data_IF_992924125714
#
_entry.id   IF_992924125714
#
_cell.length_a   1.000
_cell.length_b   1.000
_cell.length_c   1.000
_cell.angle_alpha   90.00
_cell.angle_beta   90.00
_cell.angle_gamma   90.00
#
_symmetry.space_group_name_H-M   'P 1'
#
loop_
_entity.id
_entity.type
_entity.pdbx_description
1 polymer ?
#
# COMPACT_ATOMS: atom_id res chain seq x y z
N UNK A 1 -16.54 9.19 -21.76
CA UNK A 1 -18.15 9.00 -21.83
C UNK A 1 -18.44 9.42 -20.06
N UNK A 2 -18.62 11.11 -20.03
CA UNK A 2 -18.41 11.74 -18.30
C UNK A 2 -19.86 11.60 -17.50
N UNK A 3 -20.83 10.60 -17.64
CA UNK A 3 -21.78 11.29 -17.09
C UNK A 3 -22.16 11.48 -15.51
N UNK A 4 -20.97 10.22 -14.79
CA UNK A 4 -21.64 9.73 -13.18
C UNK A 4 -20.47 10.68 -12.91
N UNK A 5 -19.14 10.21 -12.90
CA UNK A 5 -17.55 10.78 -12.00
C UNK A 5 -17.80 12.50 -12.44
N UNK A 6 -18.22 13.03 -13.47
CA UNK A 6 -18.17 14.87 -13.52
C UNK A 6 -19.24 15.00 -12.60
N UNK A 7 -20.58 14.65 -13.03
CA UNK A 7 -21.62 15.13 -11.92
C UNK A 7 -20.96 15.24 -10.32
N UNK A 8 -20.62 14.11 -9.63
CA UNK A 8 -20.06 13.95 -8.67
C UNK A 8 -19.13 14.70 -8.35
N UNK A 9 -17.59 15.51 -8.90
CA UNK A 9 -17.06 15.90 -8.72
C UNK A 9 -17.43 17.33 -8.66
N UNK A 10 -18.39 18.07 -9.77
CA UNK A 10 -18.86 19.46 -9.75
C UNK A 10 -19.35 19.75 -8.54
N UNK A 11 -20.29 18.39 -7.93
CA UNK A 11 -20.98 18.62 -6.65
C UNK A 11 -20.26 18.66 -5.45
N UNK A 12 -18.54 18.32 -5.83
CA UNK A 12 -17.74 18.30 -4.72
C UNK A 12 -17.49 19.66 -4.54
N UNK A 13 -17.08 20.46 -5.86
CA UNK A 13 -16.46 21.46 -6.39
C UNK A 13 -16.52 22.88 -5.37
N UNK A 14 -18.52 22.73 -5.47
CA UNK A 14 -19.08 23.41 -5.01
C UNK A 14 -19.89 23.80 -3.86
N UNK A 15 -19.75 22.55 -3.03
CA UNK A 15 -19.73 22.48 -1.71
C UNK A 15 -18.64 22.83 -1.18
N UNK A 16 -17.40 22.42 -2.05
CA UNK A 16 -16.13 23.67 -1.19
C UNK A 16 -15.83 24.49 -1.19
N UNK A 17 -16.47 25.41 -1.85
CA UNK A 17 -16.51 27.11 -2.07
C UNK A 17 -17.79 27.14 -1.16
N UNK A 18 -18.94 26.21 -0.36
CA UNK A 18 -19.87 26.53 0.48
C UNK A 18 -20.73 27.06 -0.22
N UNK A 19 -20.81 26.94 -1.59
CA UNK A 19 -22.19 27.37 -2.31
C UNK A 19 -23.55 26.09 -2.45
N UNK A 20 -24.77 26.67 -2.32
CA UNK A 20 -25.75 26.27 -2.59
C UNK A 20 -26.33 26.06 -3.66
N UNK A 21 -27.04 25.25 -3.95
CA UNK A 21 -27.31 24.94 -5.68
C UNK A 21 -28.29 26.52 -5.99
N UNK A 22 -29.19 26.90 -5.37
CA UNK A 22 -30.02 28.53 -5.16
C UNK A 22 -28.74 29.37 -5.41
N UNK A 23 -27.93 30.08 -4.87
CA UNK A 23 -26.60 30.44 -4.70
C UNK A 23 -25.82 30.78 -5.80
N UNK A 24 -25.24 29.18 -6.17
CA UNK A 24 -24.38 29.19 -7.00
C UNK A 24 -25.18 29.24 -8.72
N UNK A 25 -26.73 29.29 -8.94
CA UNK A 25 -27.02 29.70 -9.84
C UNK A 25 -28.01 31.34 -10.59
N UNK A 26 -27.68 31.84 -9.08
CA UNK A 26 -28.41 33.08 -8.71
C UNK A 26 -27.38 34.18 -9.77
N UNK A 27 -28.81 34.82 -10.42
CA UNK A 27 -28.88 35.84 -11.49
C UNK A 27 -28.20 34.81 -12.56
N UNK A 28 -28.41 33.42 -12.98
CA UNK A 28 -27.76 33.10 -14.39
C UNK A 28 -29.07 32.55 -15.05
N UNK A 29 -28.68 33.25 -16.11
CA UNK A 29 -29.77 33.02 -17.07
C UNK A 29 -29.12 31.51 -17.98
N UNK A 30 -27.66 31.12 -18.29
CA UNK A 30 -27.41 30.13 -18.59
C UNK A 30 -27.30 28.76 -18.03
N UNK A 31 -27.68 28.95 -17.00
CA UNK A 31 -27.93 27.96 -15.81
C UNK A 31 -28.39 27.58 -15.00
N UNK A 32 -30.06 26.89 -15.12
CA UNK A 32 -30.77 26.95 -13.88
C UNK A 32 -30.74 25.72 -13.04
N UNK A 33 -31.13 25.81 -12.00
CA UNK A 33 -30.81 24.84 -10.52
C UNK A 33 -31.35 23.38 -11.15
N UNK A 34 -32.92 23.36 -12.14
CA UNK A 34 -32.95 22.09 -12.33
C UNK A 34 -31.67 21.69 -13.23
N UNK A 35 -31.60 22.14 -14.24
CA UNK A 35 -30.13 21.97 -14.96
C UNK A 35 -28.77 21.51 -14.25
N UNK A 36 -28.50 22.04 -12.95
CA UNK A 36 -27.70 21.47 -12.07
C UNK A 36 -27.84 20.59 -11.34
N UNK A 37 -29.05 20.28 -11.15
CA UNK A 37 -29.29 19.37 -10.55
C UNK A 37 -29.02 17.75 -11.26
N UNK A 38 -29.52 18.14 -12.48
CA UNK A 38 -29.67 17.10 -13.73
C UNK A 38 -28.00 16.70 -13.94
N UNK A 39 -27.09 17.58 -13.83
CA UNK A 39 -25.89 17.49 -14.30
C UNK A 39 -25.19 16.71 -12.75
N UNK A 40 -25.25 17.30 -11.84
CA UNK A 40 -24.85 16.72 -10.96
C UNK A 40 -24.75 15.56 -10.22
N UNK A 41 -26.02 15.08 -10.74
CA UNK A 41 -27.18 13.67 -10.80
C UNK A 41 -26.33 12.69 -11.67
N UNK A 42 -25.67 12.94 -13.23
CA UNK A 42 -25.46 12.41 -13.79
C UNK A 42 -26.23 12.31 -15.04
N UNK A 43 -27.66 12.72 -14.80
CA UNK A 43 -29.46 12.72 -15.98
C UNK A 43 -28.72 13.61 -16.68
N UNK A 44 -27.97 14.94 -16.91
CA UNK A 44 -27.92 15.49 -18.32
C UNK A 44 -26.04 15.29 -18.23
N UNK A 45 -26.08 15.52 -19.37
CA UNK A 45 -24.66 15.99 -20.05
C UNK A 45 -24.42 17.13 -20.67
N UNK A 46 -23.79 17.95 -19.77
CA UNK A 46 -23.50 19.84 -20.25
C UNK A 46 -22.72 19.73 -21.34
N UNK A 47 -23.19 20.60 -22.20
CA UNK A 47 -22.54 21.20 -23.36
C UNK A 47 -20.99 21.65 -23.08
N UNK A 48 -20.47 22.16 -24.19
CA UNK A 48 -18.92 22.70 -23.96
C UNK A 48 -19.07 24.41 -23.43
N UNK A 49 -19.90 24.73 -23.93
CA UNK A 49 -20.56 26.19 -23.49
C UNK A 49 -21.25 26.42 -22.04
N UNK A 50 -21.74 24.91 -21.65
CA UNK A 50 -22.50 24.74 -20.04
C UNK A 50 -21.32 24.34 -19.20
N UNK A 51 -20.16 23.90 -19.58
CA UNK A 51 -19.07 23.67 -19.06
C UNK A 51 -18.02 24.74 -18.72
N UNK A 52 -18.28 25.50 -19.90
CA UNK A 52 -16.86 26.71 -19.72
C UNK A 52 -17.61 28.00 -18.66
N UNK A 53 -18.90 28.18 -18.84
CA UNK A 53 -19.78 28.64 -17.70
C UNK A 53 -19.35 28.34 -16.24
N UNK A 54 -19.54 26.56 -16.22
CA UNK A 54 -19.39 26.57 -14.51
C UNK A 54 -18.08 26.13 -14.24
N UNK A 55 -17.05 26.61 -15.07
CA UNK A 55 -15.78 26.63 -14.61
C UNK A 55 -15.42 27.85 -13.97
N UNK A 56 -16.11 28.78 -15.12
CA UNK A 56 -15.84 30.35 -14.95
C UNK A 56 -16.77 30.68 -13.48
N UNK A 57 -17.96 30.40 -13.34
CA UNK A 57 -18.38 30.41 -11.72
C UNK A 57 -17.65 30.10 -10.49
N UNK A 58 -16.80 28.38 -10.83
CA UNK A 58 -16.04 28.26 -9.31
C UNK A 58 -14.92 28.57 -9.64
N UNK A 59 -14.54 30.03 -10.58
CA UNK A 59 -13.32 30.43 -10.81
C UNK A 59 -12.22 29.45 -10.86
N UNK A 60 -12.16 28.21 -11.28
CA UNK A 60 -11.25 27.35 -11.96
C UNK A 60 -11.48 27.29 -13.71
N UNK A 61 -10.13 26.27 -13.96
CA UNK A 61 -10.06 25.84 -15.40
C UNK A 61 -10.58 25.03 -15.80
N UNK A 62 -11.36 24.93 -17.18
CA UNK A 62 -12.09 24.43 -17.95
C UNK A 62 -11.40 22.97 -17.46
N UNK A 63 -10.22 22.85 -17.65
CA UNK A 63 -9.09 21.27 -17.22
C UNK A 63 -9.87 20.64 -16.53
N UNK A 64 -9.34 21.75 -15.16
CA UNK A 64 -9.83 21.20 -13.59
C UNK A 64 -11.21 20.97 -13.79
N UNK A 65 -12.06 21.60 -13.79
CA UNK A 65 -13.41 21.22 -13.74
C UNK A 65 -13.72 19.62 -14.26
N UNK A 66 -13.07 19.93 -15.71
CA UNK A 66 -13.25 17.94 -16.26
C UNK A 66 -12.89 16.93 -15.65
N UNK A 67 -11.75 16.92 -14.82
CA UNK A 67 -11.33 16.42 -13.91
C UNK A 67 -9.94 15.58 -14.71
N UNK A 68 -9.35 16.80 -15.56
CA UNK A 68 -8.28 16.39 -16.22
C UNK A 68 -7.21 16.64 -15.26
N UNK A 69 -6.57 15.82 -14.42
CA UNK A 69 -6.10 15.63 -13.00
C UNK A 69 -4.56 16.61 -13.61
N UNK A 70 -4.22 17.55 -13.52
CA UNK A 70 -3.67 18.68 -13.19
C UNK A 70 -2.86 18.64 -12.10
N UNK A 71 -2.13 17.15 -11.66
CA UNK A 71 -1.26 17.25 -11.08
C UNK A 71 -0.50 15.99 -11.20
N UNK A 72 -1.33 14.82 -12.07
CA UNK A 72 -0.85 13.59 -12.32
C UNK A 72 -0.38 13.52 -13.50
N UNK A 73 -0.34 14.95 -14.34
CA UNK A 73 0.39 14.95 -16.06
C UNK A 73 1.47 16.02 -15.58
N UNK A 74 1.99 15.72 -14.66
CA UNK A 74 3.42 16.61 -14.56
C UNK A 74 5.04 15.34 -14.30
N UNK A 75 4.77 14.74 -13.91
CA UNK A 75 5.40 13.67 -13.39
C UNK A 75 6.08 12.86 -14.45
N UNK A 76 7.76 12.61 -14.99
CA UNK A 76 8.15 12.50 -16.03
C UNK A 76 7.53 10.55 -16.08
N UNK A 77 7.46 10.17 -16.92
CA UNK A 77 6.98 8.87 -17.00
C UNK A 77 7.61 8.02 -16.58
N UNK A 78 8.87 8.24 -17.47
CA UNK A 78 10.35 7.37 -16.52
C UNK A 78 10.45 7.36 -15.19
N UNK A 79 10.19 8.70 -14.75
CA UNK A 79 10.55 8.78 -12.96
C UNK A 79 9.14 7.77 -12.43
N UNK A 80 7.68 7.73 -12.97
CA UNK A 80 6.73 7.08 -11.93
C UNK A 80 7.35 5.09 -12.44
N UNK A 81 8.16 5.17 -13.70
CA UNK A 81 8.02 4.03 -13.51
C UNK A 81 9.26 3.42 -12.67
N UNK A 82 10.57 3.98 -13.11
CA UNK A 82 11.00 4.04 -11.92
C UNK A 82 11.08 4.04 -10.46
N UNK A 83 9.99 4.93 -10.10
CA UNK A 83 9.79 4.62 -8.32
C UNK A 83 8.56 3.12 -8.22
N UNK A 84 8.11 2.70 -9.41
CA UNK A 84 6.91 1.74 -9.51
C UNK A 84 8.21 0.38 -9.33
N UNK A 85 9.29 0.21 -10.05
CA UNK A 85 9.84 -1.09 -9.84
C UNK A 85 10.72 -0.95 -8.42
N UNK A 86 11.03 0.34 -7.54
CA UNK A 86 11.41 0.00 -6.14
C UNK A 86 10.11 0.39 -5.03
N UNK A 87 9.15 0.36 -5.39
CA UNK A 87 8.13 -0.08 -4.78
C UNK A 87 8.44 -1.98 -4.49
N UNK A 88 8.73 -2.52 -5.47
CA UNK A 88 8.71 -3.86 -5.92
C UNK A 88 9.84 -4.62 -4.83
N UNK A 89 10.61 -3.96 -4.32
CA UNK A 89 11.81 -4.27 -3.79
C UNK A 89 11.65 -4.91 -2.40
N UNK A 90 12.17 -6.06 -2.55
CA UNK A 90 12.07 -6.91 -1.41
C UNK A 90 13.43 -7.40 -0.29
N UNK A 91 13.10 -7.56 0.56
CA UNK A 91 14.67 -8.13 1.87
C UNK A 91 14.87 -9.32 0.52
N UNK A 92 14.10 -9.88 0.46
CA UNK A 92 14.37 -11.38 -0.09
C UNK A 92 15.53 -11.21 -1.61
N UNK A 93 15.33 -10.13 -2.11
CA UNK A 93 15.95 -10.47 -3.23
C UNK A 93 17.25 -10.57 -3.31
N UNK A 94 17.70 -11.17 -4.48
CA UNK A 94 19.43 -11.50 -5.03
C UNK A 94 19.78 -10.16 -4.49
N UNK A 95 21.17 -10.06 -4.29
CA UNK A 95 21.85 -8.90 -4.34
C UNK A 95 22.20 -8.14 -5.50
N UNK A 96 22.37 -8.80 -6.83
CA UNK A 96 22.69 -7.86 -8.53
C UNK A 96 20.83 -7.37 -8.57
N UNK A 97 19.94 -7.94 -7.73
CA UNK A 97 18.87 -7.35 -8.35
C UNK A 97 18.75 -5.81 -7.17
N UNK A 98 18.72 -6.03 -5.84
CA UNK A 98 19.11 -4.59 -4.97
C UNK A 98 20.45 -4.04 -5.70
N UNK A 99 21.18 -4.08 -6.21
CA UNK A 99 22.37 -3.28 -7.14
C UNK A 99 21.75 -2.64 -8.23
N UNK A 100 20.52 -3.13 -9.14
CA UNK A 100 20.23 -2.73 -10.11
C UNK A 100 19.59 -1.55 -9.74
N UNK A 101 18.19 -1.94 -8.43
CA UNK A 101 18.02 -1.07 -8.26
C UNK A 101 18.01 0.34 -7.58
N UNK A 102 19.13 -0.21 -6.72
CA UNK A 102 20.05 1.07 -6.54
C UNK A 102 20.60 2.02 -7.98
N UNK A 103 20.65 1.41 -8.59
CA UNK A 103 21.50 2.28 -9.87
C UNK A 103 20.22 3.15 -10.51
N UNK A 104 18.75 2.48 -10.26
CA UNK A 104 17.69 3.13 -10.69
C UNK A 104 17.89 4.36 -9.30
N UNK A 105 17.24 4.16 -8.19
CA UNK A 105 17.25 5.11 -7.26
C UNK A 105 18.38 6.32 -7.60
N UNK A 106 19.70 5.96 -7.57
CA UNK A 106 20.37 7.06 -8.18
C UNK A 106 20.19 7.70 -9.65
N UNK A 107 19.78 7.29 -10.44
CA UNK A 107 19.16 8.12 -11.72
C UNK A 107 17.99 8.86 -10.95
N UNK A 108 16.95 8.52 -10.11
CA UNK A 108 15.87 9.32 -9.84
C UNK A 108 16.86 10.46 -8.75
N UNK A 109 17.43 10.42 -7.84
CA UNK A 109 18.10 11.62 -7.33
C UNK A 109 18.89 12.49 -7.65
N UNK A 110 19.77 12.00 -9.18
CA UNK A 110 20.32 12.24 -9.79
C UNK A 110 19.77 13.32 -10.97
N UNK A 111 18.18 12.92 -11.47
CA UNK A 111 17.52 13.62 -12.39
C UNK A 111 16.23 14.20 -12.13
N UNK A 112 15.98 13.92 -10.95
CA UNK A 112 14.18 14.14 -10.49
C UNK A 112 14.10 15.29 -8.96
N UNK A 113 15.00 14.67 -8.12
CA UNK A 113 14.62 14.75 -6.76
C UNK A 113 14.67 15.94 -6.70
N UNK A 114 15.55 16.64 -6.61
CA UNK A 114 15.32 18.54 -6.71
C UNK A 114 13.68 19.15 -6.88
N UNK A 115 13.40 18.95 -8.06
CA UNK A 115 12.39 19.12 -8.65
C UNK A 115 10.47 18.82 -8.40
N UNK A 116 10.99 17.68 -7.52
CA UNK A 116 9.64 16.92 -6.62
C UNK A 116 9.11 17.72 -5.93
N UNK A 117 7.86 17.71 -6.11
CA UNK A 117 6.77 18.37 -4.84
C UNK A 117 7.68 17.59 -3.63
N UNK A 118 7.23 18.37 -2.46
CA UNK A 118 8.18 17.93 -1.02
C UNK A 118 7.72 16.51 -0.52
N UNK A 119 6.02 16.25 -0.69
CA UNK A 119 5.15 14.78 -0.17
C UNK A 119 6.03 13.75 -1.20
N UNK A 120 6.17 14.01 -2.66
CA UNK A 120 7.45 12.85 -3.36
C UNK A 120 8.70 13.07 -3.03
N UNK A 121 8.93 13.59 -2.91
CA UNK A 121 10.57 13.64 -1.92
C UNK A 121 10.39 12.59 -0.53
N UNK A 122 9.69 13.05 0.11
CA UNK A 122 9.67 12.38 0.96
C UNK A 122 9.62 10.53 0.88
N UNK A 123 8.56 10.80 -0.50
CA UNK A 123 8.07 8.85 -0.98
C UNK A 123 9.76 8.72 -1.24
N UNK A 124 10.00 9.47 -2.06
CA UNK A 124 11.86 8.71 -2.77
C UNK A 124 12.77 8.43 -0.92
N UNK A 125 12.64 9.52 -0.27
CA UNK A 125 13.76 9.29 1.04
C UNK A 125 12.94 8.29 2.16
N UNK A 126 11.88 7.72 1.56
CA UNK A 126 11.19 6.20 2.21
C UNK A 126 12.03 5.30 1.46
N UNK A 127 12.05 4.84 -0.09
CA UNK A 127 11.88 3.91 -0.80
C UNK A 127 13.75 3.87 -1.03
N UNK A 128 14.43 5.07 -0.80
CA UNK A 128 15.91 4.43 -0.29
C UNK A 128 16.10 4.15 0.58
N UNK A 129 15.58 4.49 1.87
CA UNK A 129 15.31 4.60 3.44
C UNK A 129 15.44 2.70 3.50
N UNK A 130 13.95 2.30 2.80
CA UNK A 130 13.94 0.91 2.07
C UNK A 130 15.29 -0.01 1.55
N UNK A 131 15.75 0.62 0.61
CA UNK A 131 16.92 -0.24 -0.36
C UNK A 131 18.07 -0.16 0.67
N UNK A 132 18.25 0.68 1.18
CA UNK A 132 19.59 0.85 2.07
C UNK A 132 19.62 -0.06 2.94
N UNK A 133 18.48 0.27 3.61
CA UNK A 133 17.94 -1.29 4.77
C UNK A 133 18.36 -2.36 4.56
N UNK A 134 17.74 -3.03 3.36
CA UNK A 134 18.14 -4.32 2.29
C UNK A 134 19.75 -4.66 2.46
N UNK A 135 20.57 -3.38 1.47
CA UNK A 135 21.78 -3.39 1.63
C UNK A 135 23.00 -3.17 2.35
N UNK A 136 22.57 -3.13 3.39
CA UNK A 136 23.22 -2.40 4.65
C UNK A 136 23.72 -4.31 4.95
N UNK A 137 25.60 -4.18 4.99
CA UNK A 137 26.18 -5.34 5.20
C UNK A 137 26.44 -5.54 7.10
N UNK A 138 26.15 -4.01 7.60
CA UNK A 138 26.23 -4.22 8.95
C UNK A 138 24.25 -4.05 9.71
N UNK A 139 23.44 -4.45 8.83
CA UNK A 139 21.96 -4.65 9.31
C UNK A 139 21.70 -3.31 10.18
N UNK A 140 21.94 -2.50 9.60
CA UNK A 140 21.53 -0.95 9.76
C UNK A 140 20.21 -0.91 9.49
N UNK A 141 19.47 0.00 10.22
CA UNK A 141 17.96 0.27 9.93
C UNK A 141 18.31 1.86 9.23
N UNK A 142 17.73 2.36 8.24
CA UNK A 142 17.39 3.56 7.78
C UNK A 142 16.03 4.10 7.74
N UNK A 143 15.63 5.18 7.64
CA UNK A 143 14.49 6.15 7.78
C UNK A 143 13.78 5.97 9.25
N UNK A 144 14.54 5.54 10.53
CA UNK A 144 13.93 5.34 11.75
C UNK A 144 13.16 6.90 11.77
N UNK A 145 13.81 7.90 11.99
CA UNK A 145 13.11 9.45 11.75
C UNK A 145 12.40 9.46 11.33
N UNK A 146 12.15 8.97 10.04
CA UNK A 146 10.55 9.73 8.92
C UNK A 146 9.53 8.82 9.67
N UNK A 147 9.73 7.76 10.58
CA UNK A 147 9.15 6.52 11.06
C UNK A 147 8.62 7.24 12.66
N UNK A 148 9.75 7.61 13.42
CA UNK A 148 8.98 8.47 14.61
C UNK A 148 8.68 9.63 14.36
N UNK A 149 8.20 10.31 13.08
CA UNK A 149 7.54 11.19 13.11
C UNK A 149 6.45 11.24 12.94
N UNK A 150 6.22 10.02 12.38
CA UNK A 150 4.93 9.13 11.45
C UNK A 150 4.03 8.47 12.44
N UNK A 151 4.69 7.46 13.07
CA UNK A 151 4.18 6.81 13.87
C UNK A 151 2.58 7.15 14.67
N UNK A 152 2.44 8.34 15.37
CA UNK A 152 1.45 8.62 16.00
C UNK A 152 0.19 8.56 14.63
N UNK A 153 0.42 9.17 13.53
CA UNK A 153 -0.53 9.19 12.45
C UNK A 153 -0.51 8.15 12.12
N UNK A 154 0.04 7.34 11.93
CA UNK A 154 -0.34 5.86 11.56
C UNK A 154 -1.30 5.04 12.21
N UNK A 155 -0.76 5.20 13.71
CA UNK A 155 -1.69 4.75 14.46
C UNK A 155 -3.09 5.28 14.74
N UNK A 156 -3.57 6.64 14.27
CA UNK A 156 -4.87 7.05 14.52
C UNK A 156 -5.46 7.03 13.41
N UNK A 157 -5.02 6.77 11.89
CA UNK A 157 -5.92 6.21 10.93
C UNK A 157 -6.78 5.24 11.27
N UNK A 158 -7.67 5.10 10.31
CA UNK A 158 -8.28 4.06 10.13
C UNK A 158 -8.21 3.07 8.89
N UNK A 159 -7.51 3.89 7.97
CA UNK A 159 -7.89 3.44 6.61
C UNK A 159 -6.57 4.18 6.22
N UNK A 160 -5.99 3.03 5.36
CA UNK A 160 -4.21 3.50 5.15
C UNK A 160 -4.49 3.80 3.53
N UNK A 161 -3.33 4.81 3.08
CA UNK A 161 -3.23 5.58 1.35
C UNK A 161 -1.97 4.37 1.20
N UNK A 162 -1.44 4.52 0.34
CA UNK A 162 -0.42 3.53 -0.52
C UNK A 162 0.87 4.38 -0.11
N UNK A 163 1.09 5.91 0.36
CA UNK A 163 1.85 6.17 0.89
C UNK A 163 2.10 6.01 2.46
N UNK A 164 0.64 5.57 3.41
CA UNK A 164 0.70 5.50 4.10
C UNK A 164 1.56 3.82 4.30
N UNK A 165 1.11 3.35 3.80
CA UNK A 165 1.92 1.71 3.21
C UNK A 165 3.26 1.46 2.67
N UNK A 166 3.72 2.57 2.46
CA UNK A 166 4.95 3.08 2.07
C UNK A 166 5.88 2.96 3.59
N UNK A 167 5.23 4.03 4.33
CA UNK A 167 5.98 4.14 5.56
C UNK A 167 5.78 3.05 6.84
N UNK A 168 4.76 2.14 6.36
CA UNK A 168 4.60 0.50 7.18
C UNK A 168 5.66 0.07 6.45
N UNK A 169 6.54 0.15 5.48
CA UNK A 169 7.76 -0.45 5.16
C UNK A 169 8.86 -0.23 5.84
N UNK A 170 9.33 0.90 6.47
CA UNK A 170 9.87 1.52 7.53
C UNK A 170 9.48 0.55 8.84
N UNK A 171 8.30 0.38 8.79
CA UNK A 171 7.51 0.25 10.39
C UNK A 171 8.46 -1.38 10.34
N UNK A 172 7.90 -2.33 9.87
CA UNK A 172 8.62 -3.46 9.01
C UNK A 172 9.77 -3.97 9.28
N UNK A 173 11.03 -2.93 8.62
CA UNK A 173 12.11 -2.60 8.96
C UNK A 173 12.90 -2.47 10.34
N UNK A 174 11.79 -1.78 11.04
CA UNK A 174 12.17 -1.38 12.79
C UNK A 174 11.92 -2.50 13.58
N UNK A 175 11.28 -3.44 13.12
CA UNK A 175 10.90 -4.71 13.62
C UNK A 175 11.87 -5.54 13.61
N UNK A 176 13.37 -5.41 12.88
CA UNK A 176 14.04 -6.28 13.24
C UNK A 176 13.49 -8.19 12.97
N UNK A 177 14.35 -8.59 13.59
CA UNK A 177 14.44 -9.82 13.66
C UNK A 177 13.79 -10.42 14.71
N UNK A 178 13.31 -12.11 14.96
CA UNK A 178 12.39 -12.69 15.59
C UNK A 178 12.88 -12.27 17.35
N UNK A 179 13.84 -12.08 17.67
CA UNK A 179 14.66 -11.68 18.79
C UNK A 179 13.95 -10.19 19.03
N UNK A 180 14.09 -9.25 18.58
CA UNK A 180 13.93 -7.74 18.29
C UNK A 180 12.30 -7.97 18.86
N UNK A 181 11.13 -8.81 17.57
CA UNK A 181 10.04 -9.05 17.85
C UNK A 181 9.73 -9.55 19.53
N UNK A 182 10.40 -10.56 19.77
CA UNK A 182 10.40 -10.99 21.41
C UNK A 182 10.82 -10.29 22.34
N UNK A 183 11.42 -9.44 22.46
CA UNK A 183 11.66 -8.21 22.89
C UNK A 183 10.62 -7.18 23.82
N UNK A 184 11.39 -6.45 25.51
CA UNK A 184 10.23 -6.18 25.61
C UNK A 184 10.13 -4.78 25.57
N UNK A 185 10.93 -4.35 24.74
CA UNK A 185 10.84 -2.53 23.49
C UNK A 185 9.56 -3.28 23.20
N UNK A 186 8.94 -3.84 22.43
CA UNK A 186 8.03 -3.89 21.47
C UNK A 186 7.10 -3.27 22.05
N UNK A 187 6.04 -2.16 21.63
CA UNK A 187 5.26 -1.97 21.78
C UNK A 187 4.21 -2.43 21.38
N UNK A 188 3.39 -3.34 21.72
CA UNK A 188 2.18 -4.41 21.53
C UNK A 188 1.21 -3.64 20.81
N UNK A 189 0.93 -2.09 21.65
CA UNK A 189 -0.38 -1.38 21.22
C UNK A 189 -0.36 -0.40 20.11
N UNK A 190 1.07 -0.31 19.39
CA UNK A 190 1.40 0.24 18.35
C UNK A 190 1.02 -0.76 17.06
N UNK A 191 1.61 -1.92 17.58
CA UNK A 191 1.64 -3.14 16.71
C UNK A 191 0.03 -3.34 15.97
N UNK A 192 -0.85 -3.49 17.17
CA UNK A 192 -2.15 -3.71 17.06
C UNK A 192 -3.22 -2.67 16.15
N UNK A 193 -2.46 -1.47 16.81
CA UNK A 193 -3.34 -0.43 16.02
C UNK A 193 -2.85 -0.64 14.44
N UNK A 194 -1.97 -0.82 13.92
CA UNK A 194 -1.04 -0.85 12.49
C UNK A 194 -1.87 -1.77 11.87
N UNK A 195 -1.80 -3.28 12.37
CA UNK A 195 -2.33 -3.86 11.92
C UNK A 195 -3.87 -4.16 11.91
N UNK A 196 -4.66 -3.78 12.64
CA UNK A 196 -6.35 -3.41 12.05
C UNK A 196 -6.68 -2.46 11.55
N UNK A 197 -5.61 -1.21 11.19
CA UNK A 197 -5.93 -0.13 10.12
C UNK A 197 -5.47 -0.78 9.08
N UNK A 198 -4.55 -1.83 8.68
CA UNK A 198 -4.24 -2.74 7.29
C UNK A 198 -4.87 -3.33 6.97
N UNK A 199 -5.76 -4.38 7.59
CA UNK A 199 -6.91 -4.95 7.47
C UNK A 199 -8.17 -4.03 6.78
N UNK A 200 -8.57 -3.22 7.64
CA UNK A 200 -9.50 -2.43 6.83
C UNK A 200 -9.44 -1.41 5.88
N UNK A 201 -7.87 -1.57 5.55
CA UNK A 201 -7.44 -0.67 4.13
C UNK A 201 -7.47 -1.00 2.91
N UNK A 202 -8.00 -2.76 2.65
CA UNK A 202 -8.29 -3.07 1.34
C UNK A 202 -9.24 -2.30 0.45
N UNK A 203 -10.51 -2.02 0.60
CA UNK A 203 -11.22 -0.90 0.06
C UNK A 203 -10.69 0.26 -0.64
N UNK A 204 -9.59 0.73 -0.06
CA UNK A 204 -8.98 1.83 -0.25
C UNK A 204 -7.78 2.18 -0.79
N UNK A 205 -7.35 0.66 -1.42
CA UNK A 205 -5.47 0.87 -2.25
C UNK A 205 -6.38 0.37 -3.29
N UNK A 206 -5.88 0.97 -4.76
CA UNK A 206 -6.03 1.10 -6.03
C UNK A 206 -5.75 -0.66 -6.01
N UNK A 207 -6.15 -1.94 -7.02
CA UNK A 207 -5.59 -2.80 -7.27
C UNK A 207 -4.72 -2.80 -7.87
N UNK A 208 -3.84 -1.88 -8.64
CA UNK A 208 -2.50 -2.35 -8.85
C UNK A 208 -1.13 -1.85 -7.99
N UNK A 209 -1.89 -1.20 -6.62
CA UNK A 209 -0.57 -1.39 -5.18
C UNK A 209 -1.38 -2.27 -4.55
N UNK A 210 -2.27 -3.09 -4.71
CA UNK A 210 -2.34 -3.94 -3.44
C UNK A 210 -1.51 -5.10 -2.89
N UNK A 211 -0.53 -5.08 -4.05
CA UNK A 211 0.97 -6.01 -3.50
C UNK A 211 1.58 -5.45 -2.12
N UNK A 212 1.50 -3.82 -2.18
CA UNK A 212 2.13 -2.88 -0.90
C UNK A 212 1.21 -3.64 0.20
N UNK A 213 0.34 -3.66 0.30
CA UNK A 213 -0.88 -4.03 1.43
C UNK A 213 -0.92 -5.07 1.91
N UNK A 214 -0.37 -6.63 0.35
CA UNK A 214 -0.20 -8.05 1.25
C UNK A 214 0.93 -8.01 1.41
N UNK A 215 2.08 -7.34 0.98
CA UNK A 215 3.32 -7.57 1.71
C UNK A 215 3.58 -6.56 3.68
N UNK A 216 2.75 -5.65 3.50
CA UNK A 216 2.74 -4.98 4.92
C UNK A 216 1.57 -6.06 5.81
N UNK A 217 0.31 -6.75 5.49
CA UNK A 217 -0.05 -7.40 5.86
C UNK A 217 0.54 -8.90 6.51
N UNK A 218 1.35 -9.28 5.54
CA UNK A 218 2.32 -10.59 6.17
C UNK A 218 3.31 -10.00 7.69
N UNK A 219 3.18 -9.25 7.94
CA UNK A 219 3.86 -8.94 9.28
C UNK A 219 2.76 -8.95 10.49
N UNK A 220 1.55 -9.54 10.37
CA UNK A 220 1.01 -9.88 10.96
C UNK A 220 1.19 -10.91 11.59
N UNK A 221 0.84 -12.40 10.92
CA UNK A 221 1.36 -13.47 11.15
C UNK A 221 2.40 -14.05 11.57
N UNK A 222 3.60 -13.14 11.30
CA UNK A 222 5.18 -13.13 11.69
C UNK A 222 5.19 -12.80 12.97
N UNK A 223 4.83 -11.79 13.38
CA UNK A 223 4.92 -10.98 14.60
C UNK A 223 4.58 -12.10 15.68
N UNK A 224 2.79 -12.32 15.06
CA UNK A 224 1.93 -13.19 16.50
C UNK A 224 2.49 -14.49 16.26
N UNK A 225 3.21 -14.84 15.69
CA UNK A 225 3.92 -16.69 15.95
C UNK A 225 5.38 -15.96 16.35
N UNK A 226 5.74 -15.25 16.46
CA UNK A 226 7.22 -14.58 17.10
C UNK A 226 6.80 -14.29 18.42
N UNK A 227 5.53 -13.84 18.80
CA UNK A 227 5.11 -13.76 20.08
C UNK A 227 4.47 -14.46 20.77
N UNK A 228 4.10 -15.61 19.96
CA UNK A 228 3.06 -16.91 20.56
C UNK A 228 1.16 -16.33 21.08
N UNK A 229 1.04 -15.01 20.26
CA UNK A 229 -0.29 -14.31 20.40
C UNK A 229 -1.08 -13.89 19.36
N UNK A 230 -1.96 -15.00 18.62
CA UNK A 230 -2.82 -14.88 17.86
C UNK A 230 -3.59 -14.10 17.87
N UNK A 231 -4.04 -12.70 17.40
CA UNK A 231 -4.90 -12.13 17.82
C UNK A 231 -6.04 -11.75 16.39
N UNK A 232 -4.88 -11.76 15.48
CA UNK A 232 -5.82 -11.59 13.92
C UNK A 232 -5.19 -12.02 12.51
N UNK A 233 -4.06 -13.05 13.22
CA UNK A 233 -3.28 -14.26 12.10
C UNK A 233 -4.50 -14.90 11.32
N UNK A 234 -5.96 -15.09 11.51
CA UNK A 234 -6.45 -15.89 10.65
C UNK A 234 -7.14 -14.79 9.81
N UNK A 235 -7.81 -13.64 10.35
CA UNK A 235 -8.77 -12.62 9.64
C UNK A 235 -7.27 -11.77 8.26
N UNK A 236 -5.96 -11.83 8.74
CA UNK A 236 -5.16 -11.55 8.27
C UNK A 236 -4.80 -13.00 6.71
N UNK A 237 -4.75 -13.82 6.96
CA UNK A 237 -4.63 -14.74 6.38
C UNK A 237 -5.93 -14.91 5.16
N UNK A 238 -7.27 -14.60 5.75
CA UNK A 238 -8.23 -14.52 4.74
C UNK A 238 -8.50 -13.14 3.59
N UNK A 239 -7.61 -12.15 4.48
CA UNK A 239 -7.74 -10.53 3.86
C UNK A 239 -6.10 -11.24 2.74
N UNK A 240 -5.39 -12.05 3.23
CA UNK A 240 -4.66 -12.28 1.97
C UNK A 240 -4.32 -13.07 0.85
N UNK A 241 -5.07 -13.80 0.84
CA UNK A 241 -5.79 -14.70 0.05
C UNK A 241 -6.57 -14.25 -0.64
N UNK A 242 -7.43 -13.57 -0.58
CA UNK A 242 -8.26 -12.29 -1.08
C UNK A 242 -7.83 -11.62 -1.94
N UNK A 243 -6.54 -10.67 -1.56
CA UNK A 243 -5.68 -10.17 -2.64
C UNK A 243 -4.82 -11.10 -3.45
N UNK A 244 -4.18 -11.68 -2.86
CA UNK A 244 -3.37 -12.70 -3.82
C UNK A 244 -4.22 -13.29 -5.03
N UNK A 245 -5.97 -13.50 -4.62
CA UNK A 245 -6.36 -13.99 -5.85
C UNK A 245 -6.70 -12.55 -6.77
N UNK A 246 -7.51 -11.31 -6.29
CA UNK A 246 -7.60 -10.23 -7.25
C UNK A 246 -6.35 -10.11 -7.74
N UNK A 247 -4.90 -10.24 -7.56
CA UNK A 247 -4.05 -9.30 -8.20
C UNK A 247 -3.38 -10.84 -8.99
N UNK A 248 -3.88 -12.12 -8.69
CA UNK A 248 -3.02 -12.82 -9.66
C UNK A 248 -1.42 -12.95 -9.52
N UNK A 249 -0.81 -12.53 -8.24
CA UNK A 249 0.53 -12.50 -8.00
C UNK A 249 0.84 -13.44 -6.67
N UNK A 250 1.05 -14.40 -6.98
CA UNK A 250 1.45 -15.88 -6.00
C UNK A 250 2.83 -15.85 -5.50
N UNK A 251 3.49 -14.61 -6.05
CA UNK A 251 5.08 -14.85 -5.58
C UNK A 251 5.41 -15.21 -4.25
N UNK A 252 4.54 -14.54 -3.44
CA UNK A 252 4.32 -14.64 -1.77
C UNK A 252 3.73 -15.70 -1.06
N UNK A 253 2.99 -16.51 -2.05
CA UNK A 253 1.92 -17.59 -1.64
C UNK A 253 3.10 -18.95 -0.94
N UNK A 254 4.45 -19.08 -1.27
CA UNK A 254 5.01 -20.25 -0.17
C UNK A 254 5.59 -19.47 1.17
N UNK A 255 5.50 -18.29 1.55
CA UNK A 255 5.51 -17.33 2.88
C UNK A 255 4.34 -17.81 3.62
N UNK A 256 3.23 -17.61 2.72
CA UNK A 256 1.47 -17.50 3.10
C UNK A 256 1.62 -18.68 3.84
N UNK A 257 1.76 -20.32 2.81
CA UNK A 257 1.36 -21.18 3.26
C UNK A 257 2.59 -22.07 4.94
N UNK A 258 3.94 -21.26 4.33
CA UNK A 258 4.82 -21.44 5.88
C UNK A 258 3.83 -20.75 7.08
N UNK A 259 3.22 -19.33 7.19
CA UNK A 259 2.70 -19.10 7.95
C UNK A 259 1.17 -19.94 8.67
N UNK A 260 0.65 -20.32 7.56
CA UNK A 260 -0.81 -20.92 7.92
C UNK A 260 -0.32 -22.35 8.47
N UNK A 261 0.51 -22.97 8.13
CA UNK A 261 1.11 -23.80 8.47
C UNK A 261 1.92 -23.91 10.11
N UNK A 262 2.00 -22.50 10.39
CA UNK A 262 2.91 -22.29 11.77
C UNK A 262 1.67 -21.97 12.75
N UNK A 263 1.03 -21.35 12.44
CA UNK A 263 -0.65 -21.19 12.85
C UNK A 263 -1.59 -22.63 13.09
N UNK A 264 -1.90 -23.79 11.91
CA UNK A 264 -2.21 -24.63 12.38
C UNK A 264 -1.47 -25.64 13.22
N UNK A 265 -0.45 -25.98 13.16
CA UNK A 265 0.42 -26.11 14.27
C UNK A 265 -0.11 -25.59 15.89
N UNK A 266 0.74 -24.55 15.84
CA UNK A 266 0.58 -24.04 17.36
C UNK A 266 -0.58 -23.62 18.14
N UNK A 267 -1.55 -23.26 16.75
CA UNK A 267 -3.04 -22.60 17.40
C UNK A 267 -4.13 -24.15 17.55
N UNK A 268 -3.96 -24.61 16.30
CA UNK A 268 -4.73 -25.16 16.10
C UNK A 268 -4.94 -26.86 16.87
N UNK A 269 -3.34 -27.23 16.73
CA UNK A 269 -2.75 -28.71 17.27
C UNK A 269 -3.19 -29.28 15.55
N UNK A 270 -3.38 -29.14 14.89
CA UNK A 270 -3.55 -29.54 13.17
C UNK A 270 -2.15 -30.28 12.80
N UNK A 271 -1.57 -31.22 13.24
CA UNK A 271 -0.34 -31.48 12.69
C UNK A 271 -0.28 -31.79 11.39
N UNK A 272 -1.42 -32.68 11.05
CA UNK A 272 -1.56 -33.69 9.61
C UNK A 272 -1.21 -31.82 8.63
N UNK A 273 -3.02 -31.18 8.76
CA UNK A 273 -2.87 -30.19 7.82
C UNK A 273 -1.70 -29.16 8.23
N UNK A 274 -0.84 -28.64 9.22
CA UNK A 274 0.48 -27.97 8.88
C UNK A 274 1.33 -28.37 8.14
N UNK A 275 1.91 -29.92 8.40
CA UNK A 275 2.61 -30.38 7.48
C UNK A 275 2.38 -30.33 6.26
N UNK A 276 0.93 -30.56 5.81
CA UNK A 276 0.58 -30.23 4.30
C UNK A 276 1.13 -28.97 3.97
N UNK A 277 0.16 -27.95 4.45
CA UNK A 277 0.68 -26.80 4.12
C UNK A 277 2.18 -26.16 4.50
N UNK A 278 2.91 -26.73 4.96
CA UNK A 278 4.43 -25.95 4.34
C UNK A 278 4.91 -27.40 3.36
N UNK A 279 4.19 -28.20 3.06
CA UNK A 279 4.64 -28.74 1.98
C UNK A 279 4.78 -28.40 0.74
N UNK A 280 3.60 -27.61 0.56
CA UNK A 280 3.19 -27.16 -0.62
C UNK A 280 3.66 -25.61 -0.46
N UNK A 281 4.13 -25.07 0.13
CA UNK A 281 4.88 -23.98 0.18
C UNK A 281 6.17 -24.30 -0.28
N UNK A 282 7.34 -25.18 0.46
CA UNK A 282 8.29 -25.74 -0.04
C UNK A 282 8.49 -25.82 -1.50
N UNK A 283 7.12 -26.73 -1.92
CA UNK A 283 7.54 -27.12 -3.42
C UNK A 283 7.03 -26.02 -3.89
N UNK A 284 5.99 -24.84 -3.96
CA UNK A 284 5.70 -23.68 -4.61
C UNK A 284 7.48 -22.51 -4.62
N UNK A 285 8.03 -22.69 -3.25
CA UNK A 285 9.00 -21.70 -3.53
C UNK A 285 10.27 -22.48 -4.20
N UNK A 286 10.42 -23.75 -4.61
CA UNK A 286 11.07 -24.24 -5.67
C UNK A 286 10.44 -24.10 -7.26
N UNK A 287 9.35 -24.29 -7.49
CA UNK A 287 8.85 -24.26 -8.64
C UNK A 287 8.63 -22.67 -9.04
N UNK A 288 8.81 -21.49 -8.18
CA UNK A 288 9.38 -20.50 -8.37
C UNK A 288 11.00 -20.16 -8.77
N UNK A 289 11.82 -21.19 -8.47
CA UNK A 289 13.33 -21.21 -8.58
C UNK A 289 13.78 -20.18 -6.94
N UNK A 290 13.15 -20.44 -6.14
CA UNK A 290 13.67 -20.00 -5.05
C UNK A 290 13.98 -21.21 -3.65
N UNK A 291 15.17 -21.77 -4.63
CA UNK A 291 14.83 -22.99 -3.94
C UNK A 291 15.60 -22.92 -2.20
N UNK A 292 16.63 -21.67 -1.92
CA UNK A 292 17.23 -21.17 -0.44
C UNK A 292 16.06 -20.95 0.65
N UNK A 293 14.54 -20.23 0.25
CA UNK A 293 13.48 -20.32 0.73
C UNK A 293 13.06 -21.75 1.28
N UNK A 294 12.95 -22.98 -0.23
CA UNK A 294 12.32 -23.93 0.18
C UNK A 294 13.22 -24.54 1.42
N UNK A 295 14.39 -24.45 1.42
CA UNK A 295 15.65 -25.39 2.24
C UNK A 295 15.12 -24.65 3.49
N UNK A 296 14.93 -22.88 3.59
CA UNK A 296 14.96 -22.70 5.57
C UNK A 296 13.28 -23.03 5.59
N UNK A 297 12.24 -22.73 4.73
CA UNK A 297 11.51 -23.91 5.03
C UNK A 297 11.30 -25.23 5.79
N UNK A 298 11.83 -25.99 4.93
CA UNK A 298 11.57 -27.66 4.69
C UNK A 298 12.80 -27.35 6.48
N UNK A 299 13.74 -26.57 7.03
CA UNK A 299 14.32 -26.58 8.31
C UNK A 299 13.29 -26.46 9.65
N UNK A 300 12.84 -24.81 9.05
CA UNK A 300 11.80 -24.45 9.98
C UNK A 300 10.83 -25.58 10.29
N UNK A 301 10.35 -26.53 9.14
CA UNK A 301 8.84 -27.50 9.38
C UNK A 301 9.39 -28.58 10.48
N UNK A 302 10.89 -28.77 9.89
CA UNK A 302 11.49 -30.28 10.50
C UNK A 302 11.93 -29.54 12.38
N UNK A 303 12.36 -28.57 12.78
CA UNK A 303 12.36 -27.71 13.93
C UNK A 303 10.89 -27.67 14.65
N UNK A 304 10.17 -27.45 14.24
CA UNK A 304 9.00 -26.71 14.78
C UNK A 304 8.21 -28.46 14.92
N UNK A 305 8.38 -29.21 14.06
CA UNK A 305 7.64 -30.57 14.25
C UNK A 305 8.71 -31.92 14.21
N UNK A 306 9.51 -31.49 15.47
CA UNK A 306 9.89 -32.76 15.97
C UNK A 306 9.01 -33.70 16.45
N UNK A 307 8.70 -35.26 15.71
CA UNK A 307 8.43 -36.27 16.53
C UNK A 307 9.14 -37.13 17.09
#
# INVERSE_FOLDING_TARGET
>A
MFGQDFGHRLRELRLAQGFTKEKFCEGDEVLSVRQLTRIETGKSQPKLETLEHLARRLNISLSELLGERTVVSKMPVEYLNLKYQLMHATSLDKPNNLMKLDEKLGKIIDSYYDDLPVDEQRVVDILQSKLYSYTSKTHQKFGMSILEKSLSSLCEKRVYTINDLLLIELYQISLGDGDSMRSDGFSEGTFYAICRNLINSYDNIPTEYLFLLRDALLMVPIVEYERKKFHLSEVAFNQLHRIMEEIQDFQKKPILRMLEGQYLYVVKNDIFEAKKAYQEGIILARLLGDTSLADIMSEKMRDAMKE
#
